data_IF_805831346054
#
_entry.id   IF_805831346054
#
_cell.length_a   1.000
_cell.length_b   1.000
_cell.length_c   1.000
_cell.angle_alpha   90.00
_cell.angle_beta   90.00
_cell.angle_gamma   90.00
#
_symmetry.space_group_name_H-M   'P 1'
#
loop_
_entity.id
_entity.type
_entity.pdbx_description
1 polymer ?
#
# COMPACT_ATOMS: atom_id res chain seq x y z
N UNK A 1 -14.81 -9.97 1.79
CA UNK A 1 -13.60 -10.25 1.10
C UNK A 1 -12.69 -10.75 1.67
N UNK A 2 -12.14 -12.05 1.69
CA UNK A 2 -10.89 -12.43 2.05
C UNK A 2 -9.72 -12.57 0.85
N UNK A 3 -8.23 -11.99 1.69
CA UNK A 3 -6.88 -11.82 0.82
C UNK A 3 -6.01 -12.46 1.83
N UNK A 4 -5.01 -13.22 0.66
CA UNK A 4 -4.32 -13.88 0.92
C UNK A 4 -2.84 -13.19 1.43
N UNK A 5 -2.47 -13.28 2.73
CA UNK A 5 -0.90 -12.42 2.61
C UNK A 5 -0.46 -13.51 2.71
N UNK A 6 1.09 -13.06 1.40
CA UNK A 6 2.09 -14.02 1.79
C UNK A 6 3.55 -13.60 1.97
N UNK A 7 4.24 -14.35 2.61
CA UNK A 7 5.79 -14.26 2.73
C UNK A 7 6.67 -13.66 1.63
N UNK A 8 7.85 -13.22 1.87
CA UNK A 8 8.56 -13.34 1.30
C UNK A 8 8.90 -14.56 0.46
N UNK A 9 8.80 -15.83 1.00
CA UNK A 9 9.03 -17.15 0.09
C UNK A 9 7.95 -17.90 -0.39
N UNK A 10 6.32 -16.74 -0.74
CA UNK A 10 5.32 -17.03 -1.08
C UNK A 10 4.32 -17.96 -0.23
N UNK A 11 4.76 -18.77 1.11
CA UNK A 11 3.71 -18.78 1.81
C UNK A 11 2.83 -18.24 2.36
N UNK A 12 1.61 -18.64 3.16
CA UNK A 12 0.90 -18.12 3.58
C UNK A 12 1.03 -17.62 4.83
N UNK A 13 1.35 -16.98 5.10
CA UNK A 13 1.25 -16.17 6.84
C UNK A 13 0.20 -15.65 7.76
N UNK A 14 -1.19 -15.01 6.56
CA UNK A 14 -2.04 -14.58 7.63
C UNK A 14 -3.16 -14.40 6.37
N UNK A 15 -4.49 -13.82 6.94
CA UNK A 15 -5.43 -13.80 6.07
C UNK A 15 -5.62 -12.01 6.64
N UNK A 16 -6.34 -11.20 5.13
CA UNK A 16 -6.55 -9.89 5.56
C UNK A 16 -8.31 -10.29 5.38
N UNK A 17 -9.24 -9.90 6.20
CA UNK A 17 -10.43 -9.91 6.29
C UNK A 17 -11.04 -8.36 5.84
N UNK A 18 -11.87 -8.25 5.06
CA UNK A 18 -12.87 -6.87 4.91
C UNK A 18 -14.19 -6.90 4.39
N UNK A 19 -14.99 -6.48 5.33
CA UNK A 19 -16.36 -6.78 5.06
C UNK A 19 -17.22 -5.54 4.41
N UNK A 20 -17.73 -5.92 3.29
CA UNK A 20 -18.07 -5.22 2.20
C UNK A 20 -19.05 -5.24 2.42
N UNK A 21 -19.78 -3.55 2.35
CA UNK A 21 -21.57 -3.40 1.61
C UNK A 21 -20.94 -2.54 0.70
N UNK A 22 -21.66 -2.36 -0.54
CA UNK A 22 -21.91 -1.85 -2.05
C UNK A 22 -22.96 -0.67 -1.62
N UNK A 23 -23.86 -0.81 -0.85
CA UNK A 23 -24.74 0.28 -0.82
C UNK A 23 -24.00 1.46 0.32
N UNK A 24 -22.77 1.47 0.87
CA UNK A 24 -22.35 2.39 1.38
C UNK A 24 -21.38 3.18 0.62
N UNK A 25 -20.91 4.26 0.89
CA UNK A 25 -20.60 5.42 0.37
C UNK A 25 -18.55 5.02 -0.20
N UNK A 26 -18.09 4.18 0.70
CA UNK A 26 -17.20 3.47 0.79
C UNK A 26 -17.04 2.02 0.61
N UNK A 27 -17.77 1.69 0.34
CA UNK A 27 -17.73 -0.18 -0.47
C UNK A 27 -17.49 -1.14 1.12
N UNK A 28 -17.69 -0.59 2.06
CA UNK A 28 -17.13 -0.87 3.51
C UNK A 28 -18.28 -1.03 4.66
N UNK A 29 -18.85 -2.49 5.19
CA UNK A 29 -19.53 -1.95 6.39
C UNK A 29 -19.55 -1.33 7.19
N UNK A 30 -20.46 -0.80 7.95
CA UNK A 30 -20.63 0.30 8.80
C UNK A 30 -20.51 -0.75 10.11
N UNK A 31 -20.39 -1.15 11.28
CA UNK A 31 -20.33 -1.85 12.14
C UNK A 31 -20.30 -0.67 13.95
N UNK A 32 -21.15 -0.58 14.43
CA UNK A 32 -21.29 -0.17 15.32
C UNK A 32 -20.51 -0.87 16.59
N UNK A 33 -19.96 -0.82 17.48
CA UNK A 33 -19.27 -1.25 18.81
C UNK A 33 -20.33 -1.95 19.85
N UNK A 34 -20.81 -2.97 19.85
CA UNK A 34 -21.92 -3.35 20.63
C UNK A 34 -21.34 -3.24 22.15
N UNK A 35 -20.17 -2.88 22.84
CA UNK A 35 -19.74 -2.68 24.15
C UNK A 35 -18.86 -1.30 24.36
N UNK A 36 -19.30 -0.31 23.30
CA UNK A 36 -19.15 1.01 22.99
C UNK A 36 -19.76 1.94 21.84
N UNK A 37 -21.18 2.21 22.68
CA UNK A 37 -21.83 3.12 22.01
C UNK A 37 -21.33 4.17 21.26
N UNK A 38 -21.41 4.45 20.08
CA UNK A 38 -20.94 5.87 19.46
C UNK A 38 -19.52 4.83 18.78
N UNK A 39 -18.73 4.39 19.12
CA UNK A 39 -17.68 3.70 18.27
C UNK A 39 -18.29 2.38 17.22
N UNK A 40 -16.95 3.12 16.43
CA UNK A 40 -17.36 2.30 15.48
C UNK A 40 -16.10 1.34 15.38
N UNK A 41 -16.57 -0.24 14.83
CA UNK A 41 -15.29 -1.33 14.90
C UNK A 41 -15.00 -1.09 13.69
N UNK A 42 -13.26 -1.77 13.28
CA UNK A 42 -12.67 -1.30 11.77
C UNK A 42 -13.11 -2.45 10.82
N UNK A 43 -13.79 -2.33 10.08
CA UNK A 43 -14.56 -2.83 8.64
C UNK A 43 -13.05 -3.87 8.23
N UNK A 44 -11.93 -4.19 8.71
CA UNK A 44 -10.83 -4.40 8.27
C UNK A 44 -10.43 -5.24 9.38
N UNK A 45 -9.61 -6.37 9.43
CA UNK A 45 -8.77 -7.37 10.05
C UNK A 45 -7.65 -8.45 9.54
N UNK A 46 -7.12 -8.40 10.34
CA UNK A 46 -5.68 -8.85 9.99
C UNK A 46 -6.00 -10.51 10.82
N UNK A 47 -5.81 -12.13 10.31
CA UNK A 47 -5.73 -12.95 11.04
C UNK A 47 -4.14 -13.47 10.69
N UNK A 48 -3.53 -14.26 11.63
CA UNK A 48 -1.69 -14.31 11.71
C UNK A 48 -0.96 -13.45 11.46
N UNK A 49 -0.02 -13.70 10.40
CA UNK A 49 1.02 -12.54 10.91
C UNK A 49 0.93 -11.56 9.25
N UNK A 50 1.38 -10.46 9.12
CA UNK A 50 1.16 -9.70 7.92
C UNK A 50 3.23 -9.14 8.12
N UNK A 51 3.88 -9.25 9.28
CA UNK A 51 5.00 -9.25 8.94
C UNK A 51 6.22 -9.61 7.51
N UNK A 52 6.43 -8.59 7.20
CA UNK A 52 7.47 -8.59 5.63
C UNK A 52 6.59 -9.42 4.83
N UNK A 53 5.39 -9.40 4.66
CA UNK A 53 4.07 -10.18 3.74
C UNK A 53 3.78 -8.97 3.04
N UNK A 54 3.35 -9.55 1.76
CA UNK A 54 2.13 -8.67 1.47
C UNK A 54 1.36 -9.06 0.76
N UNK A 55 -0.43 -8.78 0.23
CA UNK A 55 -0.89 -9.35 -0.41
C UNK A 55 -1.14 -9.07 -2.02
N UNK A 56 -1.12 -10.36 -2.85
CA UNK A 56 -0.25 -10.29 -4.09
C UNK A 56 -1.25 -9.96 -5.31
N UNK A 57 -2.09 -8.64 -5.17
CA UNK A 57 -3.09 -8.65 -6.29
C UNK A 57 -2.88 -9.25 -7.58
N UNK A 58 -1.64 -8.76 -8.46
CA UNK A 58 -1.51 -9.19 -9.37
C UNK A 58 0.44 -9.10 -9.68
N UNK A 59 0.66 -10.26 -10.49
CA UNK A 59 2.59 -10.69 -10.90
C UNK A 59 3.10 -11.53 -12.11
N UNK A 60 2.80 -10.73 -12.97
CA UNK A 60 3.52 -11.24 -14.38
C UNK A 60 4.32 -12.23 -14.12
N UNK A 61 4.65 -13.05 -15.39
CA UNK A 61 6.05 -13.94 -14.98
C UNK A 61 7.27 -13.33 -15.16
N UNK A 62 7.78 -12.06 -16.16
CA UNK A 62 8.65 -11.84 -16.21
C UNK A 62 8.38 -10.17 -15.42
N UNK A 63 7.62 -9.97 -14.32
CA UNK A 63 7.79 -8.76 -13.72
C UNK A 63 9.09 -8.40 -13.01
N UNK A 64 9.68 -6.95 -13.52
CA UNK A 64 10.93 -6.52 -12.52
C UNK A 64 10.53 -5.00 -11.86
N UNK A 65 9.07 -4.78 -12.35
CA UNK A 65 8.87 -3.55 -10.94
C UNK A 65 7.73 -3.79 -10.07
N UNK A 66 8.10 -3.24 -9.21
CA UNK A 66 6.82 -3.79 -8.17
C UNK A 66 6.07 -2.61 -7.70
N UNK A 67 4.49 -1.88 -7.77
CA UNK A 67 4.17 -1.13 -7.40
C UNK A 67 3.27 -1.92 -6.03
N UNK A 68 3.34 -1.05 -5.15
CA UNK A 68 3.29 -1.01 -3.48
C UNK A 68 2.05 -0.54 -3.12
N UNK A 69 0.90 -0.32 -2.60
CA UNK A 69 0.33 0.72 -1.58
C UNK A 69 0.03 0.04 -0.30
N UNK A 70 -0.15 0.96 0.82
CA UNK A 70 -0.91 0.61 1.63
C UNK A 70 -1.61 -0.67 1.68
N UNK A 71 -3.40 -0.37 1.19
CA UNK A 71 -4.26 -0.77 1.19
C UNK A 71 -4.42 -1.35 -0.28
N UNK A 72 -5.27 -2.36 -0.10
CA UNK A 72 -5.80 -3.12 -2.07
C UNK A 72 -6.84 -2.52 -2.71
N UNK A 73 -7.26 -1.38 -2.24
CA UNK A 73 -8.23 -0.68 -3.01
C UNK A 73 -6.97 0.96 -3.49
N UNK A 74 -5.99 1.33 -3.14
CA UNK A 74 -5.31 2.01 -3.08
C UNK A 74 -4.31 1.56 -4.42
N UNK A 75 -3.71 0.42 -4.61
CA UNK A 75 -3.53 -0.77 -5.35
C UNK A 75 -3.94 -1.15 -6.00
N UNK A 76 -4.77 -1.11 -6.18
CA UNK A 76 -6.16 -1.62 -7.60
C UNK A 76 -6.26 -0.55 -8.68
N UNK A 77 -7.02 0.69 -7.48
CA UNK A 77 -6.27 1.66 -8.72
C UNK A 77 -5.55 2.17 -9.33
N UNK A 78 -4.34 2.63 -8.71
CA UNK A 78 -2.65 2.12 -9.15
C UNK A 78 -2.55 1.46 -10.57
N UNK A 79 -2.89 0.45 -10.05
CA UNK A 79 -2.78 -0.98 -11.26
C UNK A 79 -4.01 -0.27 -12.74
N UNK A 80 -5.45 -0.02 -12.20
CA UNK A 80 -6.30 0.07 -13.35
C UNK A 80 -5.94 1.68 -14.15
N UNK A 81 -5.33 2.61 -13.49
CA UNK A 81 -4.77 4.06 -14.27
C UNK A 81 -3.66 3.47 -14.61
N UNK A 82 -3.26 2.16 -15.08
CA UNK A 82 -2.06 2.23 -16.05
C UNK A 82 -0.71 2.85 -15.85
N UNK A 83 -0.49 3.26 -14.29
CA UNK A 83 0.36 4.28 -13.70
C UNK A 83 1.83 4.05 -14.14
N UNK A 84 1.77 2.98 -14.77
CA UNK A 84 3.63 2.56 -14.43
C UNK A 84 3.74 1.33 -15.85
N UNK A 85 4.93 0.89 -16.09
CA UNK A 85 5.29 0.26 -17.33
C UNK A 85 4.55 -1.28 -17.29
N UNK A 86 3.83 -1.37 -18.83
CA UNK A 86 3.66 -2.93 -18.64
C UNK A 86 4.27 -3.55 -17.95
N UNK A 87 3.09 -4.74 -17.38
CA UNK A 87 4.57 -5.82 -17.00
C UNK A 87 4.83 -5.46 -15.46
N UNK A 88 4.41 -4.35 -14.88
CA UNK A 88 4.51 -4.30 -13.12
C UNK A 88 3.60 -5.24 -12.86
N UNK A 89 4.18 -5.50 -11.40
CA UNK A 89 3.60 -6.27 -10.49
C UNK A 89 2.48 -5.21 -9.25
N UNK A 90 1.73 -6.11 -8.65
CA UNK A 90 0.50 -5.05 -7.95
C UNK A 90 0.59 -5.85 -6.93
N UNK A 91 1.17 -4.48 -5.24
CA UNK A 91 0.79 -6.04 -4.27
C UNK A 91 0.51 -4.80 -3.40
N UNK A 92 -0.33 -5.48 -2.17
CA UNK A 92 -0.63 -4.34 -1.15
C UNK A 92 0.06 -4.58 -0.32
N UNK A 93 0.09 -3.55 1.01
CA UNK A 93 1.32 -3.75 1.66
C UNK A 93 0.76 -3.97 3.40
N UNK A 94 -0.54 -3.99 3.24
CA UNK A 94 -1.51 -4.58 4.36
C UNK A 94 -1.86 -3.40 4.90
N UNK A 95 -0.35 -2.25 5.23
CA UNK A 95 -0.37 -1.43 6.39
C UNK A 95 1.10 -0.94 6.55
N UNK A 96 1.28 0.28 6.22
CA UNK A 96 2.39 1.42 5.97
C UNK A 96 3.62 0.66 7.23
N UNK A 97 3.45 0.37 8.22
CA UNK A 97 4.27 -0.14 8.94
C UNK A 97 5.05 -1.22 8.47
N UNK A 98 4.13 -2.30 7.96
CA UNK A 98 4.79 -2.96 7.68
C UNK A 98 5.88 -3.28 6.17
N UNK A 99 4.86 -2.13 5.76
CA UNK A 99 5.63 -1.70 4.04
C UNK A 99 6.94 -1.12 4.32
N UNK A 100 7.23 -0.22 5.64
CA UNK A 100 8.27 0.92 6.10
C UNK A 100 9.03 0.33 6.88
N UNK A 101 8.93 -0.48 7.64
CA UNK A 101 9.62 -0.85 8.39
C UNK A 101 10.00 0.38 9.82
N UNK A 102 10.61 -0.03 11.10
CA UNK A 102 11.14 0.68 11.90
C UNK A 102 12.27 1.80 11.08
N UNK A 103 12.09 2.70 11.74
CA UNK A 103 12.56 4.39 11.42
C UNK A 103 13.88 4.51 12.69
N UNK A 104 14.43 5.24 12.83
CA UNK A 104 15.43 5.58 13.51
C UNK A 104 14.91 7.24 13.98
N UNK A 105 14.24 7.04 15.35
CA UNK A 105 13.70 7.95 15.62
C UNK A 105 14.53 8.93 17.06
N UNK A 106 14.62 10.23 17.02
CA UNK A 106 15.69 11.56 18.03
C UNK A 106 14.99 12.98 17.27
N UNK A 107 16.12 13.71 17.97
CA UNK A 107 16.06 15.21 17.80
C UNK A 107 16.45 15.11 16.21
N UNK A 108 15.28 15.89 15.53
CA UNK A 108 15.30 16.27 13.82
C UNK A 108 15.26 14.97 12.91
N UNK A 109 14.69 13.85 13.64
CA UNK A 109 15.28 12.29 12.81
C UNK A 109 13.44 12.04 12.30
N UNK A 110 12.56 13.40 12.78
CA UNK A 110 10.81 12.77 12.74
C UNK A 110 10.61 12.63 11.16
N UNK A 111 10.78 13.61 10.43
CA UNK A 111 10.95 13.79 8.94
C UNK A 111 12.03 12.76 7.91
N UNK A 112 12.98 12.57 8.88
CA UNK A 112 14.31 12.03 8.21
C UNK A 112 14.48 10.88 7.22
N UNK A 113 13.02 9.91 7.83
CA UNK A 113 12.83 8.63 6.99
C UNK A 113 14.25 8.01 6.51
N UNK A 114 15.42 7.92 8.06
CA UNK A 114 16.23 6.78 8.25
C UNK A 114 15.57 5.67 8.53
N UNK A 115 15.85 4.51 7.52
CA UNK A 115 15.62 3.46 8.59
C UNK A 115 16.68 2.77 9.39
N UNK A 116 16.02 2.28 10.45
CA UNK A 116 16.31 0.77 11.24
C UNK A 116 16.58 -0.10 10.83
N UNK A 117 17.49 -0.48 10.33
CA UNK A 117 18.18 -1.93 9.18
C UNK A 117 17.79 -3.06 9.98
N UNK A 118 17.64 -2.88 11.65
CA UNK A 118 18.00 -4.06 12.42
C UNK A 118 16.64 -4.53 12.62
N UNK A 119 15.38 -4.18 11.99
CA UNK A 119 14.03 -4.58 11.90
C UNK A 119 14.20 -5.52 11.05
N UNK A 120 14.15 -6.66 11.51
CA UNK A 120 13.92 -7.88 10.10
C UNK A 120 12.27 -7.88 9.60
N UNK A 121 11.24 -7.11 10.25
CA UNK A 121 9.92 -7.96 10.22
C UNK A 121 9.02 -6.78 9.07
N UNK A 122 10.32 -5.70 8.74
CA UNK A 122 9.19 -5.45 7.94
C UNK A 122 9.34 -5.80 6.40
N UNK A 123 8.53 -5.50 5.36
CA UNK A 123 8.73 -6.18 3.77
C UNK A 123 9.81 -5.49 3.04
N UNK A 124 10.25 -6.94 2.49
CA UNK A 124 11.98 -6.52 1.31
C UNK A 124 11.27 -7.39 -0.03
N UNK A 125 11.41 -6.47 -1.12
CA UNK A 125 11.15 -6.84 -2.61
C UNK A 125 12.16 -8.23 -2.45
N UNK A 126 11.29 -9.06 -3.22
CA UNK A 126 12.25 -10.00 -3.56
C UNK A 126 12.86 -9.32 -4.69
N UNK A 127 14.18 -11.24 -4.97
CA UNK A 127 15.40 -10.33 -5.66
C UNK A 127 15.35 -10.17 -7.11
N UNK A 128 14.54 -10.95 -7.56
CA UNK A 128 13.41 -10.65 -8.84
C UNK A 128 13.16 -9.06 -9.41
N UNK A 129 12.64 -8.53 -8.21
CA UNK A 129 12.42 -7.20 -8.53
C UNK A 129 13.37 -5.82 -8.82
N UNK A 130 13.68 -5.43 -9.55
CA UNK A 130 15.21 -4.36 -9.79
C UNK A 130 14.13 -2.71 -9.73
N UNK A 131 12.71 -2.33 -9.71
CA UNK A 131 12.24 -1.29 -9.67
C UNK A 131 11.53 -1.49 -8.30
N UNK A 132 11.30 -0.62 -7.90
CA UNK A 132 10.02 -0.64 -6.74
C UNK A 132 9.57 0.68 -6.67
N UNK A 133 8.55 0.90 -6.74
CA UNK A 133 7.38 2.18 -6.48
C UNK A 133 6.42 2.43 -5.44
N UNK A 134 6.19 3.23 -4.40
CA UNK A 134 5.62 3.29 -3.13
C UNK A 134 4.48 4.02 -3.84
N UNK A 135 3.06 3.92 -4.03
CA UNK A 135 2.03 5.13 -3.14
C UNK A 135 1.72 5.54 -2.32
N UNK A 136 1.73 6.70 -2.39
CA UNK A 136 0.97 7.42 -1.17
C UNK A 136 0.07 7.94 -0.68
N UNK A 137 -0.87 7.46 -0.21
CA UNK A 137 -1.90 7.72 0.32
C UNK A 137 -2.32 9.35 0.17
N UNK A 138 -3.19 10.14 0.22
CA UNK A 138 -3.51 11.38 -0.10
C UNK A 138 -4.13 12.19 0.71
N UNK A 139 -4.56 11.39 2.28
CA UNK A 139 -5.63 11.60 2.93
C UNK A 139 -4.77 11.47 4.19
N UNK A 140 -3.45 10.95 4.44
CA UNK A 140 -2.72 11.25 5.67
C UNK A 140 -1.97 11.99 6.21
N UNK A 141 -1.12 12.47 6.96
CA UNK A 141 -0.09 13.58 7.32
C UNK A 141 1.09 13.10 6.45
N UNK A 142 0.84 13.75 5.01
CA UNK A 142 1.64 13.79 3.75
C UNK A 142 3.14 13.65 3.97
N UNK A 143 3.45 14.31 5.62
CA UNK A 143 5.08 14.55 6.07
C UNK A 143 5.34 13.51 6.38
N UNK A 144 4.38 12.84 7.16
CA UNK A 144 5.49 11.83 8.09
C UNK A 144 4.79 10.43 7.21
N UNK A 145 3.64 10.60 6.53
CA UNK A 145 3.91 8.86 5.16
C UNK A 145 4.37 9.05 4.47
N UNK A 146 4.70 10.33 3.57
CA UNK A 146 6.34 10.39 3.15
C UNK A 146 7.93 9.92 4.15
N UNK A 147 7.79 10.04 5.06
CA UNK A 147 8.96 10.30 5.76
C UNK A 147 8.80 8.04 6.09
N UNK A 148 7.74 7.88 6.40
CA UNK A 148 7.72 6.30 6.27
C UNK A 148 8.32 6.06 5.15
N UNK A 149 7.99 6.01 3.80
CA UNK A 149 7.60 5.09 2.71
C UNK A 149 9.17 5.32 2.01
N UNK A 150 9.99 6.78 2.46
CA UNK A 150 11.15 6.98 2.62
C UNK A 150 11.94 5.78 2.94
N UNK A 151 11.78 5.22 4.10
CA UNK A 151 12.38 4.70 5.14
C UNK A 151 12.29 3.32 4.73
N UNK A 152 11.45 2.61 4.25
CA UNK A 152 10.84 1.81 3.40
C UNK A 152 12.11 1.61 2.22
N UNK A 153 11.91 2.61 1.48
CA UNK A 153 12.28 2.16 0.15
C UNK A 153 13.86 2.67 0.31
N UNK A 154 14.46 3.01 0.76
CA UNK A 154 15.89 3.40 1.63
C UNK A 154 16.33 1.78 1.81
N UNK A 155 15.54 1.21 3.47
CA UNK A 155 15.71 0.25 4.28
C UNK A 155 15.61 -1.09 2.25
N UNK A 156 14.57 -1.15 1.64
CA UNK A 156 14.63 -2.07 0.74
C UNK A 156 15.91 -1.63 -0.43
N UNK A 157 16.09 -0.61 -0.49
CA UNK A 157 17.70 -0.21 -1.34
C UNK A 157 18.99 -0.81 -0.74
N UNK A 158 19.06 -0.90 0.47
CA UNK A 158 20.44 -1.05 1.58
C UNK A 158 20.45 -2.64 1.30
N UNK A 159 19.39 -3.27 1.28
CA UNK A 159 19.10 -5.16 1.86
C UNK A 159 18.81 -5.39 0.09
N UNK A 160 18.84 -4.52 -1.49
CA UNK A 160 18.77 -5.11 -2.31
C UNK A 160 19.58 -4.10 -3.09
N UNK A 161 20.89 -4.31 -3.17
CA UNK A 161 22.01 -3.51 -3.83
C UNK A 161 21.53 -3.71 -5.79
N UNK A 162 21.45 -2.68 -6.30
CA UNK A 162 20.98 -2.37 -7.64
C UNK A 162 19.21 -2.38 -7.23
N UNK A 163 18.83 -2.50 -6.74
CA UNK A 163 17.19 -1.65 -6.88
C UNK A 163 17.10 -0.24 -6.82
N UNK A 164 16.33 -0.04 -7.98
CA UNK A 164 16.01 1.72 -8.26
C UNK A 164 14.50 1.97 -7.33
N UNK A 165 14.25 2.95 -6.64
CA UNK A 165 13.15 2.97 -6.06
C UNK A 165 12.53 4.40 -6.15
N UNK A 166 11.18 4.92 -6.18
CA UNK A 166 10.39 6.07 -6.01
C UNK A 166 9.17 6.06 -4.81
N UNK A 167 8.69 6.94 -5.05
CA UNK A 167 6.99 7.54 -4.81
C UNK A 167 6.73 8.15 -5.90
N UNK A 168 5.71 7.58 -5.64
CA UNK A 168 4.19 8.30 -6.58
C UNK A 168 3.16 8.67 -5.42
N UNK A 169 2.58 9.92 -5.21
CA UNK A 169 2.24 10.90 -5.18
C UNK A 169 0.49 11.26 -5.65
N UNK A 170 -0.81 11.04 -5.83
CA UNK A 170 -1.97 11.57 -6.40
C UNK A 170 -1.85 12.95 -6.53
N UNK A 171 -1.34 13.42 -5.58
CA UNK A 171 -1.78 15.03 -5.09
C UNK A 171 -1.79 15.28 -3.78
N UNK A 172 -2.30 16.43 -3.17
CA UNK A 172 -2.43 16.80 -1.86
C UNK A 172 -3.95 16.53 -1.31
N UNK A 173 -4.47 15.78 -0.40
CA UNK A 173 -6.21 15.90 -0.23
C UNK A 173 -6.45 14.82 -0.96
N UNK A 174 -6.15 13.85 -2.32
CA UNK A 174 -6.72 13.04 -3.34
C UNK A 174 -5.81 11.32 -2.78
N UNK A 175 -6.58 10.89 -3.02
CA UNK A 175 -6.32 9.20 -2.93
C UNK A 175 -6.57 8.84 -4.05
N UNK A 176 -5.81 7.69 -4.84
CA UNK A 176 -5.69 6.77 -5.98
C UNK A 176 -6.99 6.84 -6.57
N UNK A 177 -7.84 6.45 -5.89
CA UNK A 177 -9.10 6.07 -6.12
C UNK A 177 -9.84 7.48 -6.71
N UNK A 178 -10.10 8.47 -5.52
CA UNK A 178 -10.73 10.09 -6.11
C UNK A 178 -10.19 10.60 -7.54
N UNK A 179 -8.72 10.36 -7.90
CA UNK A 179 -7.67 10.46 -8.86
C UNK A 179 -8.62 9.50 -10.41
N UNK A 180 -9.02 8.53 -10.15
CA UNK A 180 -9.60 7.59 -10.65
C UNK A 180 -10.66 7.83 -11.04
N UNK A 181 -11.47 8.06 -10.19
CA UNK A 181 -13.42 8.46 -10.58
C UNK A 181 -13.22 9.72 -11.47
N UNK A 182 -12.28 11.03 -10.43
CA UNK A 182 -12.43 12.11 -11.30
C UNK A 182 -12.06 11.76 -13.15
N UNK A 183 -11.37 11.26 -13.21
CA UNK A 183 -10.30 10.64 -14.80
C UNK A 183 -11.80 10.55 -15.39
N UNK A 184 -13.03 9.27 -14.90
CA UNK A 184 -13.79 8.63 -15.51
C UNK A 184 -15.09 9.77 -16.18
N UNK A 185 -14.85 10.27 -14.63
CA UNK A 185 -16.23 11.86 -14.76
C UNK A 185 -15.83 12.51 -16.14
N UNK A 186 -14.48 12.67 -16.43
CA UNK A 186 -13.76 13.74 -17.60
C UNK A 186 -14.30 12.88 -18.96
N UNK A 187 -14.12 12.12 -19.17
CA UNK A 187 -14.35 10.81 -19.83
C UNK A 187 -15.67 10.73 -20.30
N UNK A 188 -16.55 10.59 -19.50
CA UNK A 188 -17.79 9.95 -19.91
C UNK A 188 -18.86 11.44 -20.17
N UNK A 189 -18.11 13.15 -19.78
CA UNK A 189 -18.80 14.11 -20.16
C UNK A 189 -18.06 14.26 -22.17
N UNK A 190 -17.27 13.77 -21.86
CA UNK A 190 -16.52 13.74 -23.48
C UNK A 190 -17.40 13.07 -24.78
N UNK A 191 -17.67 11.74 -24.32
CA UNK A 191 -18.54 11.05 -24.88
C UNK A 191 -20.15 11.34 -25.22
N UNK A 192 -20.69 11.83 -24.31
CA UNK A 192 -21.73 12.98 -24.31
C UNK A 192 -22.15 14.09 -25.13
N UNK A 193 -20.72 14.45 -26.21
CA UNK A 193 -21.03 15.91 -26.87
C UNK A 193 -20.55 15.17 -28.41
#
# INVERSE_FOLDING_TARGET
>A
MLAAILGPDGTLTGVHRTWIDLDQPKGKVVVMNPAKPGELVPSKKVYGSKKGGAIRIFTPRDANCLVMAEGIETTLSAMVAAAHAAGAAYWAGVDLGNMAGARKLGPGLKYAGIPDLADLDAFVPPAWIKRLVFVQDGDSDPKLTRAKLLSGLRRAMALRPGLTAAIVHPGEGIDMNDLLMGAQDVARRKDDR
#
